data_IF_112513180016
#
_entry.id   IF_112513180016
#
_cell.length_a   1.000
_cell.length_b   1.000
_cell.length_c   1.000
_cell.angle_alpha   90.00
_cell.angle_beta   90.00
_cell.angle_gamma   90.00
#
_symmetry.space_group_name_H-M   'P 1'
#
loop_
_entity.id
_entity.type
_entity.pdbx_description
1 polymer ?
#
# COMPACT_ATOMS: atom_id res chain seq x y z
N UNK A 1 8.70 8.13 22.91
CA UNK A 1 7.27 8.27 22.26
C UNK A 1 7.28 9.38 20.93
N UNK A 2 7.85 10.22 21.18
CA UNK A 2 8.22 11.57 19.75
C UNK A 2 8.84 10.81 19.27
N UNK A 3 9.96 10.48 19.65
CA UNK A 3 10.68 9.61 18.20
C UNK A 3 10.04 8.47 17.72
N UNK A 4 8.98 7.82 18.22
CA UNK A 4 8.57 6.94 17.60
C UNK A 4 7.20 7.30 16.41
N UNK A 5 6.36 8.53 16.64
CA UNK A 5 5.75 9.85 16.14
C UNK A 5 6.55 9.86 14.57
N UNK A 6 7.74 10.96 15.02
CA UNK A 6 8.44 11.00 14.09
C UNK A 6 8.82 9.94 12.96
N UNK A 7 8.98 8.71 13.30
CA UNK A 7 9.41 8.02 12.50
C UNK A 7 7.97 7.20 11.47
N UNK A 8 7.19 6.99 12.74
CA UNK A 8 5.72 7.21 11.96
C UNK A 8 5.24 8.42 11.04
N UNK A 9 5.77 9.06 10.51
CA UNK A 9 5.12 10.55 10.32
C UNK A 9 5.67 10.41 9.07
N UNK A 10 7.40 10.14 9.17
CA UNK A 10 8.45 9.99 8.10
C UNK A 10 7.92 9.08 7.25
N UNK A 11 7.42 7.92 7.51
CA UNK A 11 7.03 6.76 6.63
C UNK A 11 5.78 7.51 6.33
N UNK A 12 4.63 7.70 6.44
CA UNK A 12 3.69 8.54 6.01
C UNK A 12 3.66 9.33 4.97
N UNK A 13 4.83 10.14 4.97
CA UNK A 13 5.25 10.86 3.74
C UNK A 13 5.98 9.87 2.90
N UNK A 14 6.96 9.18 3.10
CA UNK A 14 7.17 7.98 1.86
C UNK A 14 6.51 7.04 1.18
N UNK A 15 4.98 7.11 1.97
CA UNK A 15 4.05 6.25 1.93
C UNK A 15 3.14 7.17 0.50
N UNK A 16 3.00 8.48 0.97
CA UNK A 16 2.29 9.09 0.17
C UNK A 16 3.27 9.37 -1.34
N UNK A 17 4.30 9.83 -1.02
CA UNK A 17 5.34 9.94 -1.85
C UNK A 17 5.46 8.57 -2.96
N UNK A 18 5.01 7.53 -2.39
CA UNK A 18 5.09 6.37 -3.24
C UNK A 18 3.67 6.26 -3.84
N UNK A 19 2.60 7.04 -3.66
CA UNK A 19 1.45 6.97 -3.82
C UNK A 19 1.29 7.94 -5.08
N UNK A 20 2.01 9.21 -5.02
CA UNK A 20 1.84 10.53 -6.51
C UNK A 20 2.31 9.59 -6.97
N UNK A 21 3.94 8.69 -7.17
CA UNK A 21 4.19 8.27 -8.23
C UNK A 21 3.58 7.00 -9.05
N UNK A 22 2.98 6.28 -7.98
CA UNK A 22 2.07 5.49 -8.52
C UNK A 22 0.61 6.11 -9.43
N UNK A 23 0.09 6.78 -9.08
CA UNK A 23 -0.82 7.71 -9.64
C UNK A 23 -0.34 7.95 -10.89
N UNK A 24 0.76 8.93 -11.26
CA UNK A 24 1.63 9.42 -12.46
C UNK A 24 1.76 8.44 -13.57
N UNK A 25 1.95 7.00 -13.06
CA UNK A 25 2.30 5.91 -13.98
C UNK A 25 0.64 5.19 -14.98
N UNK A 26 0.02 5.55 -13.72
CA UNK A 26 -1.80 4.81 -13.84
C UNK A 26 -2.70 5.60 -14.73
N UNK A 27 -2.83 7.16 -14.04
CA UNK A 27 -3.66 8.22 -14.63
C UNK A 27 -3.45 7.97 -15.94
N UNK A 28 -2.48 8.45 -16.82
CA UNK A 28 -2.56 8.36 -18.25
C UNK A 28 -3.13 7.19 -19.10
N UNK A 29 -2.65 6.16 -18.17
CA UNK A 29 -3.29 4.79 -18.99
C UNK A 29 -4.44 4.06 -19.26
N UNK A 30 -5.74 4.67 -18.03
CA UNK A 30 -6.78 4.66 -17.53
C UNK A 30 -7.57 5.38 -18.39
N UNK A 31 -8.77 5.34 -18.53
CA UNK A 31 -10.64 5.87 -19.02
C UNK A 31 -10.31 7.49 -17.99
N UNK A 32 -10.22 8.62 -18.40
CA UNK A 32 -10.54 9.90 -17.72
C UNK A 32 -12.00 9.24 -16.90
N UNK A 33 -12.23 9.16 -15.51
CA UNK A 33 -13.21 9.25 -14.92
C UNK A 33 -13.17 10.06 -13.04
N UNK A 34 -13.76 10.14 -12.48
CA UNK A 34 -14.09 11.31 -11.52
C UNK A 34 -12.78 10.47 -10.42
N UNK A 35 -12.57 11.67 -9.62
CA UNK A 35 -11.20 11.55 -8.91
C UNK A 35 -11.45 10.20 -7.94
N UNK A 36 -12.67 10.51 -7.60
CA UNK A 36 -12.83 9.10 -6.28
C UNK A 36 -13.38 7.71 -7.08
N UNK A 37 -13.90 7.51 -8.15
CA UNK A 37 -13.66 6.36 -9.17
C UNK A 37 -12.01 6.07 -9.23
N UNK A 38 -11.32 7.10 -9.54
CA UNK A 38 -9.83 6.57 -9.83
C UNK A 38 -9.22 6.58 -8.56
N UNK A 39 -9.65 6.55 -7.18
CA UNK A 39 -8.39 5.91 -5.95
C UNK A 39 -9.33 5.03 -5.84
N UNK A 40 -10.09 4.55 -5.79
CA UNK A 40 -10.85 2.69 -5.59
C UNK A 40 -10.43 2.20 -7.03
N UNK A 41 -10.43 2.26 -8.13
CA UNK A 41 -10.04 2.19 -9.50
C UNK A 41 -8.61 1.72 -9.36
N UNK A 42 -7.67 2.62 -9.29
CA UNK A 42 -6.06 2.18 -9.15
C UNK A 42 -5.26 1.52 -8.84
N UNK A 43 -5.88 0.81 -7.23
CA UNK A 43 -5.98 -0.93 -6.78
C UNK A 43 -5.69 -2.09 -7.88
N UNK A 44 -6.96 -2.19 -8.78
CA UNK A 44 -7.11 -2.91 -9.55
C UNK A 44 -6.35 -2.75 -10.73
N UNK A 45 -6.09 -1.34 -11.26
CA UNK A 45 -5.33 -1.07 -12.44
C UNK A 45 -3.83 -2.05 -12.45
N UNK A 46 -3.72 -1.49 -11.22
CA UNK A 46 -2.11 -1.96 -10.79
C UNK A 46 -1.42 -3.10 -11.24
N UNK A 47 -2.47 -4.29 -10.81
CA UNK A 47 -2.38 -5.25 -11.29
C UNK A 47 -2.53 -5.95 -13.08
N UNK A 48 -3.03 -4.87 -13.86
CA UNK A 48 -3.22 -5.61 -15.07
C UNK A 48 -2.12 -5.59 -15.72
N UNK A 49 -2.15 -6.44 -16.61
CA UNK A 49 -1.12 -7.04 -17.42
C UNK A 49 -0.23 -5.87 -18.20
N UNK A 50 -1.07 -5.00 -18.62
CA UNK A 50 -0.43 -3.91 -19.38
C UNK A 50 0.44 -2.74 -18.74
N UNK A 51 -0.24 -2.88 -17.37
CA UNK A 51 0.75 -2.47 -16.55
C UNK A 51 2.40 -2.23 -16.12
N UNK A 52 3.26 -0.96 -16.42
CA UNK A 52 4.66 -1.57 -15.96
C UNK A 52 4.37 -2.05 -14.76
N UNK A 53 5.66 -2.97 -14.26
CA UNK A 53 6.23 -3.26 -13.41
C UNK A 53 6.49 -1.88 -12.37
N UNK A 54 6.73 -1.04 -12.38
CA UNK A 54 7.05 0.28 -11.37
C UNK A 54 6.11 0.41 -10.70
N UNK A 55 4.76 0.66 -11.39
CA UNK A 55 3.50 0.42 -10.47
C UNK A 55 3.00 -0.32 -9.40
N UNK A 56 3.66 -1.37 -9.80
CA UNK A 56 3.56 -2.74 -8.27
C UNK A 56 4.39 -2.21 -7.75
N UNK A 57 5.71 -2.01 -8.09
CA UNK A 57 6.67 -1.97 -6.73
C UNK A 57 6.25 -0.81 -6.19
N UNK A 58 5.77 0.60 -6.69
CA UNK A 58 5.58 1.69 -5.61
C UNK A 58 4.45 1.32 -4.60
N UNK A 59 3.15 0.70 -5.71
CA UNK A 59 1.73 0.09 -4.64
C UNK A 59 2.32 -0.91 -3.54
N UNK A 60 3.56 -1.72 -3.81
CA UNK A 60 3.95 -2.54 -3.02
C UNK A 60 4.79 -1.67 -1.98
N UNK A 61 5.33 -0.49 -2.07
CA UNK A 61 6.14 0.08 -1.32
C UNK A 61 5.69 1.05 -0.59
N UNK A 62 4.89 1.34 -1.03
CA UNK A 62 3.52 2.70 -0.66
C UNK A 62 2.78 1.79 0.59
N UNK A 63 2.63 0.04 0.61
CA UNK A 63 1.83 -0.60 1.62
C UNK A 63 2.81 -0.58 2.63
N UNK A 64 3.97 -1.36 2.15
CA UNK A 64 5.28 -1.85 3.04
C UNK A 64 5.20 -0.37 4.41
N UNK A 65 5.41 1.28 3.48
CA UNK A 65 5.61 1.92 4.52
C UNK A 65 4.38 2.37 5.24
N UNK A 66 3.18 2.10 4.73
CA UNK A 66 1.84 2.05 5.39
C UNK A 66 1.69 1.79 6.31
N UNK A 67 1.78 0.28 6.11
CA UNK A 67 1.45 -0.58 7.17
C UNK A 67 2.84 -0.54 8.66
N UNK A 68 4.09 -0.30 8.15
CA UNK A 68 5.11 -0.04 9.04
C UNK A 68 4.96 1.11 9.87
N UNK A 69 4.45 1.97 9.10
CA UNK A 69 3.87 3.39 9.87
C UNK A 69 2.48 3.12 10.90
N UNK A 70 1.88 2.60 10.14
CA UNK A 70 0.76 2.08 11.35
C UNK A 70 0.55 1.05 12.74
N UNK A 71 1.97 0.09 12.65
CA UNK A 71 2.17 -0.70 13.64
C UNK A 71 3.40 0.46 14.33
N UNK A 72 4.08 0.96 14.19
CA UNK A 72 4.34 2.15 15.15
C UNK A 72 3.59 3.08 15.77
N UNK A 73 2.52 3.28 14.73
CA UNK A 73 1.33 3.96 15.92
C UNK A 73 0.75 3.46 16.39
N UNK A 74 0.26 2.06 16.23
CA UNK A 74 -0.37 1.37 17.40
C UNK A 74 0.48 1.03 18.59
N UNK A 75 1.97 0.88 18.55
CA UNK A 75 2.41 0.83 20.18
C UNK A 75 1.93 1.89 20.61
N UNK A 76 1.86 3.05 20.25
CA UNK A 76 1.28 4.80 20.70
C UNK A 76 0.16 4.65 21.18
N UNK A 77 -0.56 3.69 20.53
CA UNK A 77 -2.35 3.20 20.74
C UNK A 77 -2.13 2.64 22.07
N UNK A 78 -1.61 1.50 22.07
CA UNK A 78 -1.47 0.99 22.68
C UNK A 78 -1.31 1.13 24.65
N UNK A 79 -0.40 2.57 23.90
CA UNK A 79 0.04 2.92 25.83
C UNK A 79 -1.02 4.02 26.01
N UNK A 80 -1.64 4.45 25.08
CA UNK A 80 -2.62 6.30 25.33
C UNK A 80 -4.39 5.69 25.51
N UNK A 81 -4.66 4.21 24.75
CA UNK A 81 -5.89 4.34 24.58
C UNK A 81 -6.29 3.43 24.79
N UNK A 82 -6.40 2.24 24.13
CA UNK A 82 -6.71 0.67 24.34
C UNK A 82 -6.59 -0.21 23.84
N UNK A 83 -5.59 -1.21 24.31
CA UNK A 83 -4.92 -2.86 23.63
C UNK A 83 -5.82 -3.01 22.53
N UNK A 84 -6.79 -3.45 22.96
CA UNK A 84 -7.62 -3.95 21.34
C UNK A 84 -7.94 -3.16 20.48
N UNK A 85 -7.81 -1.99 20.27
CA UNK A 85 -8.11 -0.70 19.58
C UNK A 85 -6.23 -1.05 18.43
N UNK A 86 -5.21 -1.36 19.46
CA UNK A 86 -4.26 -1.58 18.76
C UNK A 86 -3.90 -2.69 18.33
N UNK A 87 -4.77 -3.44 18.71
CA UNK A 87 -4.69 -5.01 18.06
C UNK A 87 -4.73 -5.22 16.57
N UNK A 88 -6.32 -4.74 16.57
CA UNK A 88 -7.41 -4.58 15.42
C UNK A 88 -6.50 -3.41 14.30
N UNK A 89 -6.05 -2.53 14.38
CA UNK A 89 -5.43 -1.56 13.64
C UNK A 89 -4.28 -2.23 13.09
N UNK A 90 -3.08 -3.15 14.05
CA UNK A 90 -2.02 -3.59 13.57
C UNK A 90 -2.41 -4.83 12.46
N UNK A 91 -3.81 -5.86 13.24
CA UNK A 91 -3.92 -6.49 12.10
C UNK A 91 -4.69 -6.34 10.61
N UNK A 92 -5.59 -5.56 10.73
CA UNK A 92 -5.90 -4.95 9.43
C UNK A 92 -4.98 -3.79 8.48
N UNK A 93 -3.69 -3.39 9.04
CA UNK A 93 -2.39 -3.22 8.64
C UNK A 93 -1.70 -4.25 7.90
N UNK A 94 -1.36 -5.32 8.93
CA UNK A 94 -1.03 -6.30 7.73
C UNK A 94 -1.92 -7.29 6.93
N UNK A 95 -3.04 -7.01 7.22
CA UNK A 95 -3.74 -8.10 6.27
C UNK A 95 -4.03 -7.45 4.87
N UNK A 96 -3.75 -5.80 5.20
CA UNK A 96 -3.60 -5.60 3.68
C UNK A 96 -2.07 -5.62 3.13
N UNK A 97 -0.62 -6.06 3.76
CA UNK A 97 0.25 -5.91 3.14
C UNK A 97 0.61 -6.98 2.95
N UNK A 98 -0.40 -8.46 3.52
CA UNK A 98 -0.44 -9.51 2.47
C UNK A 98 -0.80 -10.22 1.27
N UNK A 99 -2.36 -9.05 1.29
CA UNK A 99 -2.90 -8.73 0.25
C UNK A 99 -2.17 -8.58 -1.19
N UNK A 100 -1.27 -7.30 -0.67
CA UNK A 100 -0.60 -6.98 -1.77
C UNK A 100 0.55 -7.45 -2.20
N UNK A 101 1.19 -8.37 -0.85
CA UNK A 101 2.50 -9.15 -1.62
C UNK A 101 1.87 -10.81 -2.37
N UNK A 102 0.41 -10.72 -2.05
CA UNK A 102 0.08 -12.30 -2.70
C UNK A 102 -0.24 -11.52 -4.11
N UNK A 103 -0.78 -10.55 -4.00
CA UNK A 103 -0.89 -10.11 -5.82
C UNK A 103 0.20 -10.23 -6.82
N UNK A 104 1.23 -9.52 -5.69
CA UNK A 104 2.38 -9.15 -5.92
C UNK A 104 3.15 -10.71 -6.91
N UNK A 105 3.07 -11.63 -6.20
CA UNK A 105 3.89 -13.03 -6.09
C UNK A 105 3.05 -13.28 -7.04
N UNK A 106 1.65 -13.77 -6.78
CA UNK A 106 0.92 -13.93 -8.18
C UNK A 106 1.29 -13.74 -9.49
N UNK A 107 1.37 -12.07 -9.69
CA UNK A 107 1.68 -11.98 -10.90
C UNK A 107 3.07 -11.95 -11.05
N UNK A 108 4.52 -12.32 -10.14
CA UNK A 108 5.37 -13.02 -10.81
C UNK A 108 5.26 -14.43 -11.29
N UNK A 109 4.51 -15.02 -10.43
CA UNK A 109 4.51 -16.53 -11.08
C UNK A 109 3.46 -16.59 -12.71
N UNK A 110 2.64 -16.27 -12.67
CA UNK A 110 1.75 -15.73 -14.03
C UNK A 110 2.98 -15.61 -15.34
N UNK A 111 4.04 -14.51 -14.79
CA UNK A 111 5.15 -14.06 -15.66
C UNK A 111 5.91 -14.64 -15.61
N UNK A 112 6.45 -16.10 -15.09
CA UNK A 112 7.24 -16.82 -15.02
C UNK A 112 6.54 -18.12 -15.85
N UNK A 113 5.92 -18.21 -15.48
CA UNK A 113 4.76 -19.27 -16.10
C UNK A 113 3.71 -18.81 -17.10
N UNK A 114 4.16 -18.27 -18.40
CA UNK A 114 3.03 -17.85 -19.22
C UNK A 114 2.62 -19.50 -19.74
N UNK A 115 1.29 -20.14 -19.46
CA UNK A 115 0.77 -20.91 -20.11
C UNK A 115 1.02 -21.07 -21.55
N UNK A 116 1.51 -21.93 -22.13
CA UNK A 116 2.13 -21.93 -23.28
C UNK A 116 0.54 -22.47 -24.27
#
# INVERSE_FOLDING_TARGET
MIVVGLIAGALLILGGWHWTKLESIVRPRIPKMAEEEFRVAVWYWVWHRDMPDRARHHAVRMTVAGTMATLLMSIVIWQAVHPAFAIVWAGAAMYGLFDVLWKFRTFERERRSPIA
#
